data_IF_348205008834
#
_entry.id   IF_348205008834
#
_cell.length_a   1.000
_cell.length_b   1.000
_cell.length_c   1.000
_cell.angle_alpha   90.00
_cell.angle_beta   90.00
_cell.angle_gamma   90.00
#
_symmetry.space_group_name_H-M   'P 1'
#
loop_
_entity.id
_entity.type
_entity.pdbx_description
1 polymer ?
#
# COMPACT_ATOMS: atom_id res chain seq x y z
N UNK A 1 9.67 38.99 -13.37
CA UNK A 1 10.69 38.10 -12.84
C UNK A 1 9.95 37.86 -11.09
N UNK A 2 8.69 39.04 -10.60
CA UNK A 2 8.53 38.00 -9.46
C UNK A 2 7.51 37.69 -9.22
N UNK A 3 6.42 37.30 -10.42
CA UNK A 3 5.98 36.13 -10.34
C UNK A 3 6.55 34.75 -10.55
N UNK A 4 7.60 34.40 -11.44
CA UNK A 4 8.24 32.89 -11.42
C UNK A 4 8.93 33.09 -9.93
N UNK A 5 9.37 33.76 -9.24
CA UNK A 5 9.80 33.03 -7.84
C UNK A 5 8.91 33.05 -6.43
N UNK A 6 7.36 33.61 -7.06
CA UNK A 6 6.44 33.05 -6.08
C UNK A 6 6.31 31.83 -6.24
N UNK A 7 5.22 31.49 -8.05
CA UNK A 7 5.64 29.86 -8.56
C UNK A 7 6.41 29.14 -7.62
N UNK A 8 7.72 29.33 -7.68
CA UNK A 8 8.44 28.10 -7.79
C UNK A 8 8.75 28.01 -5.78
N UNK A 9 8.28 29.08 -5.04
CA UNK A 9 7.90 29.10 -3.59
C UNK A 9 7.02 28.32 -3.28
N UNK A 10 6.24 28.14 -4.00
CA UNK A 10 4.53 27.59 -4.05
C UNK A 10 5.27 25.85 -4.08
N UNK A 11 5.52 25.56 -5.21
CA UNK A 11 6.36 24.64 -5.72
C UNK A 11 6.75 23.61 -5.10
N UNK A 12 7.92 24.47 -4.29
CA UNK A 12 8.87 23.82 -2.92
C UNK A 12 7.81 23.54 -1.58
N UNK A 13 7.14 24.11 -1.57
CA UNK A 13 6.34 24.48 -0.51
C UNK A 13 5.08 22.97 -0.38
N UNK A 14 4.44 22.70 -1.67
CA UNK A 14 3.44 21.62 -2.51
C UNK A 14 4.27 20.60 -1.69
N UNK A 15 5.65 19.75 -2.33
CA UNK A 15 6.88 19.16 -2.42
C UNK A 15 7.21 18.69 -0.85
N UNK A 16 7.43 19.92 -0.34
CA UNK A 16 7.69 19.58 1.20
C UNK A 16 6.57 18.94 1.83
N UNK A 17 5.24 19.42 1.63
CA UNK A 17 4.37 19.05 2.27
C UNK A 17 3.97 17.64 1.57
N UNK A 18 4.39 17.43 0.98
CA UNK A 18 3.65 15.68 0.13
C UNK A 18 4.52 15.04 0.65
N UNK A 19 6.15 15.52 0.49
CA UNK A 19 7.39 14.58 0.88
C UNK A 19 7.05 14.24 2.51
N UNK A 20 6.19 15.10 2.90
CA UNK A 20 5.93 15.30 4.80
C UNK A 20 5.01 13.95 5.00
N UNK A 21 3.87 14.17 4.23
CA UNK A 21 2.73 13.21 4.03
C UNK A 21 3.22 12.01 3.95
N UNK A 22 4.00 12.07 3.18
CA UNK A 22 4.03 10.45 2.58
C UNK A 22 4.98 10.04 3.08
N UNK A 23 6.35 10.54 3.91
CA UNK A 23 6.93 10.08 5.15
C UNK A 23 6.43 9.61 6.61
N UNK A 24 5.12 10.38 7.00
CA UNK A 24 4.37 10.35 8.13
C UNK A 24 3.38 8.85 7.74
N UNK A 25 2.96 8.52 6.67
CA UNK A 25 2.47 7.45 6.07
C UNK A 25 3.54 6.17 6.23
N UNK A 26 4.36 6.42 5.68
CA UNK A 26 5.21 4.92 5.73
C UNK A 26 5.63 4.63 6.73
N UNK A 27 6.41 5.56 7.76
CA UNK A 27 6.27 5.65 9.36
C UNK A 27 5.53 5.24 9.86
N UNK A 28 4.28 4.80 9.65
CA UNK A 28 2.95 4.40 10.20
C UNK A 28 2.97 3.09 9.57
N UNK A 29 2.82 2.86 8.40
CA UNK A 29 2.64 1.70 7.56
C UNK A 29 3.85 0.50 7.95
N UNK A 30 5.28 1.04 8.67
CA UNK A 30 5.97 0.05 8.94
C UNK A 30 5.56 -0.53 10.64
N UNK A 31 5.48 0.87 11.28
CA UNK A 31 4.95 0.70 12.94
C UNK A 31 3.59 -0.63 12.69
N UNK A 32 3.06 -0.74 11.72
CA UNK A 32 1.69 -1.34 11.95
C UNK A 32 2.00 -2.82 11.24
N UNK A 33 2.80 -2.68 10.76
CA UNK A 33 3.51 -4.33 9.96
C UNK A 33 4.78 -4.50 10.30
N UNK A 34 5.60 -4.20 11.35
CA UNK A 34 6.72 -4.69 12.01
C UNK A 34 6.30 -5.62 13.33
N UNK A 35 5.26 -6.29 13.07
CA UNK A 35 5.32 -7.06 14.03
C UNK A 35 5.54 -8.58 13.96
N UNK A 36 5.31 -9.51 14.51
CA UNK A 36 5.36 -11.06 14.17
C UNK A 36 3.57 -10.90 13.80
N UNK A 37 3.33 -12.03 13.40
CA UNK A 37 1.70 -12.56 12.69
C UNK A 37 1.99 -13.73 12.74
N UNK A 38 1.93 -14.33 13.61
CA UNK A 38 2.07 -16.31 13.92
C UNK A 38 0.93 -16.54 13.76
N UNK A 39 -0.51 -15.92 14.74
CA UNK A 39 -1.32 -16.78 14.06
C UNK A 39 -2.39 -15.81 12.79
N UNK A 40 -1.78 -15.55 11.95
CA UNK A 40 -2.62 -14.53 10.84
C UNK A 40 -1.98 -16.01 9.86
N UNK A 41 -3.64 -15.57 9.15
CA UNK A 41 -3.75 -17.20 7.59
C UNK A 41 -2.97 -16.48 6.41
N UNK A 42 -2.28 -17.87 6.74
CA UNK A 42 -1.08 -17.40 5.45
C UNK A 42 -1.82 -18.17 3.85
N UNK A 43 -1.18 -17.23 2.74
CA UNK A 43 -1.98 -17.41 1.71
C UNK A 43 -0.86 -17.88 0.75
N UNK A 44 -2.04 -19.40 0.21
CA UNK A 44 -1.37 -19.61 -0.15
C UNK A 44 -0.80 -19.54 -1.83
N UNK A 45 0.59 -19.30 -2.21
CA UNK A 45 0.70 -18.91 -3.54
C UNK A 45 0.51 -18.91 -5.17
N UNK A 46 -0.02 -20.50 -4.85
CA UNK A 46 -0.10 -21.32 -6.44
C UNK A 46 -1.49 -21.31 -6.17
N UNK A 47 -2.23 -21.06 -5.62
CA UNK A 47 -3.83 -21.06 -5.41
C UNK A 47 -4.27 -19.67 -5.25
N UNK A 48 -3.56 -18.33 -4.15
CA UNK A 48 -3.95 -17.13 -4.06
C UNK A 48 -5.37 -17.31 -2.96
N UNK A 49 -4.71 -18.58 -1.99
CA UNK A 49 -6.11 -18.89 -1.61
C UNK A 49 -5.57 -18.46 -0.04
N UNK A 50 -6.40 -18.91 1.32
CA UNK A 50 -6.44 -19.05 2.00
C UNK A 50 -7.40 -19.43 3.38
N UNK A 51 -6.78 -19.87 4.29
CA UNK A 51 -7.80 -20.09 4.79
C UNK A 51 -8.55 -20.00 5.99
N UNK A 52 -9.62 -19.67 6.12
CA UNK A 52 -10.79 -19.14 7.02
C UNK A 52 -11.69 -20.46 7.95
N UNK A 53 -11.94 -20.11 9.12
CA UNK A 53 -13.11 -20.73 9.45
C UNK A 53 -14.69 -21.00 8.98
N UNK A 54 -14.56 -20.65 7.62
CA UNK A 54 -15.39 -21.09 7.02
C UNK A 54 -15.21 -21.91 5.42
N UNK A 55 -13.72 -22.15 6.00
CA UNK A 55 -13.25 -22.85 4.62
C UNK A 55 -11.83 -21.76 3.79
N UNK A 56 -11.63 -22.72 2.51
CA UNK A 56 -10.40 -22.09 2.20
C UNK A 56 -11.07 -20.76 1.00
N UNK A 57 -11.06 -19.60 0.84
CA UNK A 57 -11.24 -18.57 0.53
C UNK A 57 -10.23 -17.67 -0.48
N UNK A 58 -10.59 -17.36 -1.58
CA UNK A 58 -9.85 -16.77 -2.74
C UNK A 58 -9.27 -15.38 -1.86
N UNK A 59 -7.73 -15.13 -2.11
CA UNK A 59 -7.10 -13.55 -1.29
C UNK A 59 -7.31 -12.66 -2.45
N UNK A 60 -7.21 -12.89 -3.29
CA UNK A 60 -7.84 -11.72 -4.19
C UNK A 60 -9.61 -11.97 -4.61
N UNK A 61 -9.99 -10.75 -4.56
CA UNK A 61 -11.53 -10.64 -5.12
C UNK A 61 -11.75 -11.50 -6.52
N UNK A 62 -12.77 -12.19 -6.56
CA UNK A 62 -13.61 -12.89 -7.82
C UNK A 62 -13.72 -12.50 -8.78
N UNK A 63 -12.59 -12.46 -9.54
CA UNK A 63 -12.38 -11.75 -10.86
C UNK A 63 -10.70 -11.07 -11.47
N UNK A 64 -10.11 -11.48 -10.17
CA UNK A 64 -8.43 -11.32 -10.40
C UNK A 64 -7.91 -12.49 -10.45
N UNK A 65 -8.30 -13.36 -11.33
CA UNK A 65 -7.45 -14.55 -11.48
C UNK A 65 -6.21 -14.45 -12.21
N UNK A 66 -5.62 -15.01 -12.56
CA UNK A 66 -4.07 -15.12 -13.67
C UNK A 66 -4.19 -15.31 -15.02
N UNK A 67 -5.93 -15.70 -15.26
CA UNK A 67 -6.40 -15.88 -16.63
C UNK A 67 -6.54 -14.51 -17.44
N UNK A 68 -6.44 -13.92 -16.74
CA UNK A 68 -7.18 -12.17 -17.09
C UNK A 68 -5.34 -11.39 -17.45
N UNK A 69 -3.98 -12.10 -17.53
CA UNK A 69 -3.16 -11.92 -17.81
C UNK A 69 -2.49 -12.68 -18.36
N UNK A 70 -3.02 -13.59 -19.56
CA UNK A 70 -3.11 -14.55 -20.48
C UNK A 70 -3.39 -13.92 -21.69
#
# INVERSE_FOLDING_TARGET
MESMGRQDRRLHQQLKESSSRFQTLMKRLIAKYNQPFEDDPLVEMRTLTYETPQGTKPSLPVGTGPEQWA
#
